data_IF_885519251609
#
_entry.id   IF_885519251609
#
_cell.length_a   1.000
_cell.length_b   1.000
_cell.length_c   1.000
_cell.angle_alpha   90.00
_cell.angle_beta   90.00
_cell.angle_gamma   90.00
#
_symmetry.space_group_name_H-M   'P 1'
#
loop_
_entity.id
_entity.type
_entity.pdbx_description
1 polymer ?
#
# COMPACT_ATOMS: atom_id res chain seq x y z
N UNK A 1 -58.27 -6.38 -27.96
CA UNK A 1 -57.44 -7.42 -28.25
C UNK A 1 -57.31 -8.05 -26.95
N UNK A 2 -57.00 -9.30 -26.44
CA UNK A 2 -56.59 -9.46 -25.49
C UNK A 2 -55.29 -10.05 -24.92
N UNK A 3 -54.70 -9.92 -23.88
CA UNK A 3 -53.87 -9.83 -23.49
C UNK A 3 -53.97 -11.67 -22.78
N UNK A 4 -52.92 -12.27 -23.36
CA UNK A 4 -53.11 -13.77 -22.34
C UNK A 4 -51.71 -14.36 -22.33
N UNK A 5 -50.79 -13.97 -21.62
CA UNK A 5 -50.27 -15.32 -20.59
C UNK A 5 -48.88 -14.33 -19.37
N UNK A 6 -49.83 -14.84 -18.27
CA UNK A 6 -49.32 -16.75 -17.76
C UNK A 6 -47.96 -16.18 -17.14
N UNK A 7 -48.66 -16.11 -15.61
CA UNK A 7 -47.66 -15.83 -14.16
C UNK A 7 -47.09 -17.52 -14.70
N UNK A 8 -45.74 -16.96 -13.97
CA UNK A 8 -45.61 -18.31 -13.30
C UNK A 8 -44.19 -17.72 -12.24
N UNK A 9 -44.96 -18.57 -10.70
CA UNK A 9 -44.58 -18.80 -9.83
C UNK A 9 -43.55 -17.98 -8.82
N UNK A 10 -44.22 -17.25 -7.87
CA UNK A 10 -43.50 -16.57 -7.02
C UNK A 10 -43.00 -18.03 -5.98
N UNK A 11 -42.06 -18.05 -5.30
CA UNK A 11 -41.76 -19.21 -4.00
C UNK A 11 -40.52 -18.46 -3.15
N UNK A 12 -40.68 -17.46 -2.38
CA UNK A 12 -39.74 -16.82 -1.62
C UNK A 12 -39.18 -18.23 -0.96
N UNK A 13 -37.80 -18.85 -0.23
CA UNK A 13 -37.61 -19.46 0.75
C UNK A 13 -35.96 -19.29 0.95
N UNK A 14 -35.35 -19.22 2.58
CA UNK A 14 -33.54 -18.87 2.56
C UNK A 14 -33.03 -19.90 2.90
N UNK A 15 -31.91 -19.87 2.87
CA UNK A 15 -30.69 -20.91 3.31
C UNK A 15 -29.52 -21.45 2.38
N UNK A 16 -28.44 -21.07 2.31
CA UNK A 16 -27.64 -22.24 3.08
C UNK A 16 -26.21 -21.16 3.27
N UNK A 17 -26.09 -21.15 4.76
CA UNK A 17 -24.46 -20.69 4.72
C UNK A 17 -23.52 -21.50 4.18
N UNK A 18 -23.00 -20.72 3.33
CA UNK A 18 -20.43 -21.19 3.02
C UNK A 18 -20.28 -19.84 4.33
N UNK A 19 -19.99 -20.70 5.26
CA UNK A 19 -18.74 -20.31 6.45
C UNK A 19 -17.80 -20.31 5.55
N UNK A 20 -16.67 -19.27 5.51
CA UNK A 20 -15.18 -19.68 5.34
C UNK A 20 -14.99 -18.79 6.38
N UNK A 21 -14.80 -19.35 7.82
CA UNK A 21 -13.85 -18.82 8.42
C UNK A 21 -12.52 -18.69 7.88
N UNK A 22 -11.69 -17.76 8.01
CA UNK A 22 -10.18 -17.36 8.08
C UNK A 22 -10.10 -16.32 9.18
N UNK A 23 -10.03 -16.73 10.57
CA UNK A 23 -9.44 -15.78 11.14
C UNK A 23 -8.43 -16.07 11.39
N UNK A 24 -7.59 -14.76 10.68
CA UNK A 24 -6.36 -14.39 10.65
C UNK A 24 -6.08 -12.94 11.31
N UNK A 25 -6.16 -13.28 12.71
CA UNK A 25 -6.24 -12.37 14.10
C UNK A 25 -4.52 -11.87 14.03
N UNK A 26 -4.69 -11.04 13.10
CA UNK A 26 -2.95 -10.32 13.64
C UNK A 26 -3.16 -9.90 14.37
N UNK A 27 -1.93 -10.33 15.41
CA UNK A 27 -1.76 -9.81 16.71
C UNK A 27 -0.81 -8.79 16.70
N UNK A 28 -1.73 -7.75 17.40
CA UNK A 28 -0.67 -6.41 17.50
C UNK A 28 0.52 -6.52 17.74
N UNK A 29 1.87 -6.28 16.42
CA UNK A 29 2.91 -6.25 16.81
C UNK A 29 3.22 -5.45 18.05
N UNK A 30 3.62 -5.76 19.02
CA UNK A 30 3.80 -4.87 20.12
C UNK A 30 5.27 -3.80 19.90
N UNK A 31 4.71 -2.27 19.71
CA UNK A 31 5.51 -1.44 19.29
C UNK A 31 6.79 -1.51 20.03
N UNK A 32 7.66 -2.04 19.80
CA UNK A 32 8.83 -1.13 20.47
C UNK A 32 9.40 -0.05 20.47
N UNK A 33 9.41 0.70 21.32
CA UNK A 33 9.56 1.98 21.41
C UNK A 33 11.35 2.33 20.70
N UNK A 34 11.15 2.48 19.61
CA UNK A 34 12.28 2.64 19.03
C UNK A 34 12.95 3.98 19.06
N UNK A 35 14.21 4.75 19.78
CA UNK A 35 14.64 5.78 20.05
C UNK A 35 14.39 6.47 18.36
N UNK A 36 13.54 7.84 18.72
CA UNK A 36 13.47 8.64 17.17
C UNK A 36 14.24 9.05 16.88
N UNK A 37 15.99 9.02 16.19
CA UNK A 37 16.78 9.69 15.69
C UNK A 37 16.30 10.86 15.05
N UNK A 38 17.01 11.42 15.00
CA UNK A 38 17.02 12.99 14.16
C UNK A 38 16.71 12.56 12.78
N UNK A 39 16.27 13.42 11.66
CA UNK A 39 16.26 13.11 10.31
C UNK A 39 17.51 13.88 10.09
N UNK A 40 17.91 13.60 8.99
CA UNK A 40 19.49 13.81 8.18
C UNK A 40 19.28 13.72 6.91
N UNK A 41 20.06 13.99 5.62
CA UNK A 41 19.87 14.19 4.54
C UNK A 41 20.73 12.89 4.19
N UNK A 42 21.83 12.27 4.48
CA UNK A 42 22.62 11.01 4.66
C UNK A 42 21.60 10.01 5.28
N UNK A 43 20.89 10.07 6.35
CA UNK A 43 20.07 8.38 6.49
C UNK A 43 19.22 8.39 6.19
N UNK A 44 18.79 9.74 5.14
CA UNK A 44 17.85 9.34 3.84
C UNK A 44 18.31 8.60 2.55
N UNK A 45 19.45 8.68 2.58
CA UNK A 45 20.36 8.29 1.15
C UNK A 45 20.47 7.22 1.48
N UNK A 46 20.99 6.50 2.70
CA UNK A 46 21.17 5.48 3.35
C UNK A 46 19.76 4.29 3.06
N UNK A 47 18.93 4.54 3.71
CA UNK A 47 17.45 3.97 3.33
C UNK A 47 16.70 4.22 1.79
N UNK A 48 16.93 4.69 0.77
CA UNK A 48 16.64 4.98 -0.47
C UNK A 48 17.58 3.60 -1.10
N UNK A 49 18.65 3.13 -0.35
CA UNK A 49 19.73 2.67 -1.19
C UNK A 49 19.20 0.77 -0.84
N UNK A 50 18.52 1.18 0.47
CA UNK A 50 18.16 -0.21 0.66
C UNK A 50 16.59 -0.75 0.11
N UNK A 51 16.18 0.21 -0.74
CA UNK A 51 15.12 -0.42 -1.75
C UNK A 51 15.35 0.20 -3.17
N UNK A 52 16.85 0.88 -3.53
CA UNK A 52 16.83 0.91 -4.94
C UNK A 52 16.99 -0.29 -5.73
N UNK A 53 16.55 -0.31 -7.10
CA UNK A 53 16.61 -1.34 -8.10
C UNK A 53 18.15 -1.75 -7.99
N UNK A 54 18.81 -2.78 -8.60
CA UNK A 54 19.99 -3.85 -8.68
C UNK A 54 20.54 -2.85 -10.33
N UNK A 55 19.62 -2.77 -10.55
CA UNK A 55 19.50 -2.35 -12.29
C UNK A 55 20.17 -0.98 -12.58
N UNK A 56 19.07 -0.74 -12.00
CA UNK A 56 19.22 1.58 -11.81
C UNK A 56 19.43 1.73 -10.47
N UNK A 57 20.69 2.29 -9.78
CA UNK A 57 20.93 2.64 -8.36
C UNK A 57 19.88 4.09 -7.74
N UNK A 58 20.04 4.38 -9.13
CA UNK A 58 18.89 6.21 -8.56
C UNK A 58 17.55 6.03 -8.76
N UNK A 59 17.09 4.52 -8.93
CA UNK A 59 15.38 4.49 -8.97
C UNK A 59 15.56 3.20 -8.08
N UNK A 60 13.54 3.51 -7.12
CA UNK A 60 12.99 2.75 -6.48
C UNK A 60 11.95 2.47 -7.12
N UNK A 61 12.13 1.29 -8.15
CA UNK A 61 10.95 0.68 -8.93
C UNK A 61 9.83 -0.29 -7.99
N UNK A 62 9.05 -0.81 -9.23
CA UNK A 62 8.20 -1.56 -8.10
C UNK A 62 8.07 -2.43 -7.00
N UNK A 63 9.18 -3.38 -7.35
CA UNK A 63 9.99 -4.22 -6.23
C UNK A 63 10.19 -3.97 -5.02
N UNK A 64 11.14 -2.38 -5.24
CA UNK A 64 11.79 -1.94 -4.32
C UNK A 64 10.56 -0.53 -3.57
N UNK A 65 9.39 -0.22 -3.91
CA UNK A 65 8.34 0.15 -3.17
C UNK A 65 7.34 -0.98 -2.66
N UNK A 66 7.31 -2.14 -3.24
CA UNK A 66 6.36 -3.26 -2.17
C UNK A 66 7.21 -3.47 -0.81
N UNK A 67 8.60 -3.74 -1.04
CA UNK A 67 9.42 -3.84 -0.01
C UNK A 67 9.44 -2.68 1.12
N UNK A 68 9.40 -1.84 0.81
CA UNK A 68 9.50 0.04 1.48
C UNK A 68 7.48 -0.20 2.11
N UNK A 69 6.93 -0.24 1.69
CA UNK A 69 5.55 -0.50 1.97
C UNK A 69 5.44 -1.20 3.13
N UNK A 70 5.77 -3.03 2.78
CA UNK A 70 5.78 -3.54 3.72
C UNK A 70 6.76 -3.22 5.05
N UNK A 71 7.75 -3.09 4.95
CA UNK A 71 8.47 -2.79 6.20
C UNK A 71 8.12 -1.66 6.72
N UNK A 72 7.28 -0.58 6.16
CA UNK A 72 6.93 0.21 6.76
C UNK A 72 5.53 0.11 7.73
N UNK A 73 4.67 -0.60 7.31
CA UNK A 73 3.49 -1.76 7.66
C UNK A 73 2.50 -0.83 7.19
N UNK A 74 2.81 -0.35 5.44
CA UNK A 74 1.87 -0.15 5.23
C UNK A 74 1.15 -0.52 4.11
N UNK A 75 -0.41 -0.88 3.96
CA UNK A 75 -0.92 -1.83 3.12
C UNK A 75 -0.61 -1.23 1.40
N UNK A 76 -0.33 -1.86 0.71
CA UNK A 76 0.09 -1.44 -0.45
C UNK A 76 -1.30 -1.29 -1.25
N UNK A 77 -2.37 -1.52 -1.16
CA UNK A 77 -3.85 -1.71 -1.75
C UNK A 77 -4.30 -0.33 -1.24
N UNK A 78 -3.99 0.48 -0.14
CA UNK A 78 -4.44 1.10 0.67
C UNK A 78 -3.95 2.24 -0.13
N UNK A 79 -4.36 3.81 0.42
CA UNK A 79 -4.38 4.94 0.04
C UNK A 79 -2.48 5.91 0.59
N UNK A 80 -2.35 4.78 1.47
CA UNK A 80 -1.21 5.63 1.94
C UNK A 80 0.40 5.58 0.85
N UNK A 81 0.90 4.56 0.35
CA UNK A 81 1.24 4.30 -0.98
C UNK A 81 0.91 6.01 -2.31
N UNK A 82 -0.07 6.56 -2.20
CA UNK A 82 -0.35 7.08 -2.67
C UNK A 82 -0.31 8.40 -2.29
N UNK A 83 -0.72 8.87 -0.67
CA UNK A 83 -0.37 10.01 0.20
C UNK A 83 1.27 10.14 -0.12
N UNK A 84 2.27 8.70 0.34
CA UNK A 84 3.33 9.06 0.19
C UNK A 84 4.26 9.74 -1.41
N UNK A 85 3.46 9.00 -2.01
CA UNK A 85 3.87 9.23 -3.75
C UNK A 85 3.79 11.00 -3.57
N UNK A 86 2.35 11.29 -3.53
CA UNK A 86 2.04 13.41 -3.53
C UNK A 86 3.40 13.89 -2.59
N UNK A 87 3.37 13.40 -1.78
CA UNK A 87 4.24 14.16 -0.38
C UNK A 87 5.90 14.22 -1.69
N UNK A 88 6.46 12.71 -1.60
CA UNK A 88 7.83 13.08 -2.62
C UNK A 88 7.58 13.64 -4.17
N UNK A 89 6.71 13.88 -4.17
CA UNK A 89 5.78 14.54 -5.64
C UNK A 89 6.52 13.64 -6.77
N UNK A 90 6.36 12.14 -6.93
CA UNK A 90 6.45 10.91 -7.55
C UNK A 90 5.63 11.62 -9.13
N UNK A 91 6.35 11.30 -9.85
CA UNK A 91 5.95 11.90 -11.44
C UNK A 91 5.60 10.47 -12.05
N UNK A 92 5.93 9.18 -11.37
CA UNK A 92 5.62 7.92 -12.36
C UNK A 92 4.92 7.00 -11.43
N UNK A 93 4.15 6.56 -11.69
CA UNK A 93 3.47 5.26 -10.79
C UNK A 93 4.44 4.57 -10.50
N UNK A 94 4.34 4.10 -9.09
CA UNK A 94 5.30 2.67 -8.77
C UNK A 94 6.95 2.96 -8.75
N UNK A 95 6.58 3.93 -9.19
CA UNK A 95 8.62 4.56 -8.93
C UNK A 95 9.14 5.85 -8.09
N UNK A 96 9.80 6.04 -7.37
CA UNK A 96 10.60 6.86 -7.02
C UNK A 96 11.95 6.95 -7.31
N UNK A 97 12.48 8.35 -8.11
CA UNK A 97 14.22 8.92 -8.04
C UNK A 97 14.26 9.04 -7.11
N UNK A 98 15.99 9.38 -6.68
CA UNK A 98 16.55 9.56 -5.60
C UNK A 98 16.78 11.00 -5.67
N UNK A 99 15.99 11.98 -6.67
CA UNK A 99 15.48 13.07 -6.42
C UNK A 99 14.72 13.47 -5.94
N UNK A 100 13.70 12.57 -6.65
CA UNK A 100 12.10 13.04 -5.65
C UNK A 100 11.79 12.12 -4.11
N UNK A 101 12.77 11.77 -4.16
CA UNK A 101 12.47 10.94 -2.15
C UNK A 101 13.97 11.92 -2.07
N UNK A 102 14.95 12.61 -2.06
CA UNK A 102 15.80 13.21 -1.43
C UNK A 102 15.11 14.59 -1.35
N UNK A 103 14.42 15.36 -2.11
CA UNK A 103 13.35 16.31 -1.79
C UNK A 103 12.35 16.41 -1.67
N UNK A 104 11.62 15.28 -1.36
CA UNK A 104 10.53 15.02 -0.50
C UNK A 104 10.90 14.63 0.99
N UNK A 105 11.53 13.79 1.73
CA UNK A 105 12.00 13.11 2.71
C UNK A 105 12.51 14.59 3.46
N UNK A 106 13.21 15.65 2.90
CA UNK A 106 13.76 17.06 3.41
C UNK A 106 12.64 18.00 3.48
N UNK A 107 11.10 17.65 2.71
CA UNK A 107 10.54 18.63 3.41
C UNK A 107 9.05 18.03 4.07
N UNK A 108 9.87 16.90 4.34
CA UNK A 108 8.96 16.12 5.73
C UNK A 108 9.20 15.93 7.35
N UNK A 109 10.51 16.90 7.27
CA UNK A 109 11.24 16.88 8.60
C UNK A 109 10.79 17.68 9.74
#
# INVERSE_FOLDING_TARGET
MRLSSLLCCVSNTPARSDEVDETNKVAPKESQEVPTEPYTPQRAQVLFNSFADEDDSDVIGPGGLEKLCTEADIPLDGAQPLILAWQLKGSEMAKFTRVEWSHGMGLLE
#
